data_IF_853649158149
#
_entry.id   IF_853649158149
#
_cell.length_a   1.000
_cell.length_b   1.000
_cell.length_c   1.000
_cell.angle_alpha   90.00
_cell.angle_beta   90.00
_cell.angle_gamma   90.00
#
_symmetry.space_group_name_H-M   'P 1'
#
loop_
_entity.id
_entity.type
_entity.pdbx_description
1 polymer ?
#
# COMPACT_ATOMS: atom_id res chain seq x y z
N UNK A 1 -12.87 -8.59 -19.94
CA UNK A 1 -11.75 -8.95 -19.05
C UNK A 1 -11.50 -8.30 -18.31
N UNK A 2 -11.89 -8.23 -17.18
CA UNK A 2 -11.27 -7.81 -16.10
C UNK A 2 -9.31 -7.53 -15.98
N UNK A 3 -8.39 -6.63 -16.20
CA UNK A 3 -7.31 -6.85 -16.63
C UNK A 3 -6.58 -6.47 -14.68
N UNK A 4 -6.69 -8.15 -14.37
CA UNK A 4 -6.02 -8.10 -12.82
C UNK A 4 -4.94 -7.14 -12.64
N UNK A 5 -3.99 -6.93 -13.31
CA UNK A 5 -2.88 -6.00 -13.45
C UNK A 5 -3.22 -4.26 -13.25
N UNK A 6 -4.43 -4.09 -13.76
CA UNK A 6 -4.39 -2.79 -13.71
C UNK A 6 -5.47 -2.96 -12.46
N UNK A 7 -6.31 -3.62 -11.89
CA UNK A 7 -6.81 -3.74 -10.49
C UNK A 7 -6.10 -3.87 -9.10
N UNK A 8 -4.54 -4.31 -9.27
CA UNK A 8 -3.63 -4.05 -9.05
C UNK A 8 -2.88 -2.54 -9.08
N UNK A 9 -2.82 -2.01 -9.99
CA UNK A 9 -2.32 -1.02 -9.93
C UNK A 9 -3.12 -0.09 -9.38
N UNK A 10 -4.57 -0.23 -9.60
CA UNK A 10 -5.04 0.83 -8.77
C UNK A 10 -5.20 0.82 -7.34
N UNK A 11 -5.43 -0.78 -6.84
CA UNK A 11 -4.92 -0.97 -5.96
C UNK A 11 -3.57 -0.26 -4.88
N UNK A 12 -2.87 -0.55 -5.50
CA UNK A 12 -1.51 0.60 -5.01
C UNK A 12 -1.75 1.91 -5.13
N UNK A 13 -1.62 1.98 -6.12
CA UNK A 13 -2.29 3.81 -6.25
C UNK A 13 -3.11 4.34 -4.89
N UNK A 14 -4.19 3.39 -5.22
CA UNK A 14 -4.82 3.43 -3.59
C UNK A 14 -4.53 4.14 -2.10
N UNK A 15 -3.66 2.74 -1.89
CA UNK A 15 -2.86 2.88 -0.61
C UNK A 15 -2.14 3.65 -0.40
N UNK A 16 -0.86 4.04 -1.58
CA UNK A 16 -0.25 5.22 -1.40
C UNK A 16 -0.82 6.47 -1.37
N UNK A 17 -2.24 7.00 -1.88
CA UNK A 17 -2.57 8.49 -1.65
C UNK A 17 -3.33 8.07 0.14
N UNK A 18 -4.00 7.01 0.18
CA UNK A 18 -4.55 6.96 1.43
C UNK A 18 -3.43 6.79 2.17
N UNK A 19 -2.43 6.23 2.33
CA UNK A 19 -1.10 6.42 3.52
C UNK A 19 -0.65 7.72 3.53
N UNK A 20 -0.31 8.72 2.63
CA UNK A 20 -0.50 10.11 1.97
C UNK A 20 -0.90 11.01 3.09
N UNK A 21 -2.42 10.42 2.92
CA UNK A 21 -3.34 11.50 3.70
C UNK A 21 -3.57 11.17 5.13
N UNK A 22 -3.02 10.54 5.30
CA UNK A 22 -3.45 10.01 6.78
C UNK A 22 -2.34 10.24 7.56
N UNK A 23 -1.00 10.28 6.87
CA UNK A 23 0.71 10.80 7.54
C UNK A 23 0.72 12.65 7.39
N UNK A 24 0.16 12.69 6.72
CA UNK A 24 0.31 14.04 6.32
C UNK A 24 1.99 14.39 5.47
N UNK A 25 2.11 13.33 4.54
CA UNK A 25 3.15 13.30 3.44
C UNK A 25 3.10 13.78 2.02
N UNK A 26 4.01 13.63 1.41
CA UNK A 26 3.74 13.84 -0.08
C UNK A 26 3.88 12.32 -0.68
N UNK A 27 3.44 12.45 -2.12
CA UNK A 27 3.46 11.07 -2.75
C UNK A 27 4.67 10.22 -2.87
N UNK A 28 5.76 11.43 -3.07
CA UNK A 28 6.77 11.14 -3.00
C UNK A 28 7.88 10.21 -1.87
N UNK A 29 7.91 11.03 -1.17
CA UNK A 29 8.14 10.30 0.18
C UNK A 29 7.39 9.04 0.64
N UNK A 30 6.02 8.95 0.29
CA UNK A 30 5.42 7.84 0.57
C UNK A 30 5.87 6.47 -0.47
N UNK A 31 5.76 6.69 -1.95
CA UNK A 31 6.82 5.75 -2.60
C UNK A 31 7.88 5.56 -2.04
N UNK A 32 8.73 6.54 -1.94
CA UNK A 32 9.96 6.03 -1.28
C UNK A 32 10.34 4.95 -0.64
N UNK A 33 8.86 5.12 0.50
CA UNK A 33 9.11 4.82 1.99
C UNK A 33 8.84 3.05 1.38
N UNK A 34 7.46 3.31 0.50
CA UNK A 34 7.21 2.11 0.07
C UNK A 34 7.87 1.40 -0.58
N UNK A 35 8.81 1.67 -1.51
CA UNK A 35 10.21 0.95 -2.05
C UNK A 35 11.16 0.65 -1.05
N UNK A 36 11.50 1.22 -0.69
CA UNK A 36 12.71 1.16 0.56
C UNK A 36 12.44 -0.11 1.38
N UNK A 37 11.15 -0.27 1.86
CA UNK A 37 10.54 -1.09 2.73
C UNK A 37 9.90 -2.68 2.52
N UNK A 38 9.89 -2.95 0.97
CA UNK A 38 9.54 -3.46 0.06
C UNK A 38 7.86 -3.63 0.45
N UNK A 39 6.60 -2.45 1.03
CA UNK A 39 5.81 -2.17 0.75
C UNK A 39 4.56 -2.45 -0.74
N UNK A 40 5.07 -2.33 -1.47
CA UNK A 40 5.04 -2.51 -2.95
C UNK A 40 4.54 -3.81 -3.61
N UNK A 41 5.35 -4.47 -3.33
CA UNK A 41 5.71 -6.11 -3.21
C UNK A 41 4.54 -7.04 -2.87
N UNK A 42 5.06 -6.07 -1.72
CA UNK A 42 3.58 -7.10 -0.22
C UNK A 42 2.05 -6.55 -0.99
N UNK A 43 1.89 -5.53 -0.98
CA UNK A 43 0.55 -5.18 -1.78
C UNK A 43 0.31 -5.79 -3.17
N UNK A 44 1.20 -6.01 -4.25
CA UNK A 44 0.84 -6.50 -5.08
C UNK A 44 0.70 -8.45 -4.87
N UNK A 45 1.37 -8.63 -4.30
CA UNK A 45 1.78 -10.42 -3.72
C UNK A 45 0.50 -10.84 -2.57
N UNK A 46 -0.13 -9.75 -1.79
CA UNK A 46 -1.42 -9.90 -1.32
C UNK A 46 -2.26 -9.48 -1.82
N UNK A 47 -2.75 -9.16 -2.44
CA UNK A 47 -4.04 -8.18 -3.26
C UNK A 47 -4.92 -8.94 -2.77
N UNK A 48 -5.39 -9.94 -3.06
CA UNK A 48 -6.47 -11.22 -3.03
C UNK A 48 -7.25 -10.64 -2.25
N UNK A 49 -6.34 -10.84 -0.71
CA UNK A 49 -6.87 -10.60 0.69
C UNK A 49 -6.75 -9.13 1.38
N UNK A 50 -5.75 -8.56 0.16
CA UNK A 50 -5.67 -6.85 1.38
C UNK A 50 -6.85 -6.10 0.64
N UNK A 51 -7.16 -6.51 -1.05
CA UNK A 51 -7.90 -5.64 -1.54
C UNK A 51 -9.70 -5.59 -1.02
N UNK A 52 -10.13 -6.50 -0.27
CA UNK A 52 -11.64 -6.74 0.39
C UNK A 52 -11.31 -5.94 2.27
N UNK A 53 -10.24 -5.41 2.37
CA UNK A 53 -9.74 -5.00 3.86
C UNK A 53 -10.58 -3.67 3.75
N UNK A 54 -10.64 -2.96 5.34
CA UNK A 54 -10.86 -1.88 4.87
C UNK A 54 -9.49 -0.93 4.77
N UNK A 55 -10.24 0.83 4.38
CA UNK A 55 -8.68 1.46 4.33
C UNK A 55 -7.90 1.39 5.58
N UNK A 56 -8.55 1.35 6.89
CA UNK A 56 -8.01 1.77 8.70
C UNK A 56 -6.59 0.66 8.63
N UNK A 57 -6.93 -0.56 8.25
CA UNK A 57 -6.85 -1.98 8.55
C UNK A 57 -5.86 -1.62 7.90
N UNK A 58 -5.62 -1.42 6.16
CA UNK A 58 -4.54 -1.39 5.09
C UNK A 58 -3.70 -0.63 6.04
N UNK A 59 -3.63 0.21 6.27
CA UNK A 59 -2.99 1.51 6.54
C UNK A 59 -2.10 1.19 8.23
N UNK A 60 -2.47 0.66 9.15
CA UNK A 60 -2.23 -0.04 10.47
C UNK A 60 -1.19 -1.42 9.90
N UNK A 61 -1.72 -2.08 8.98
CA UNK A 61 -1.20 -3.34 8.12
C UNK A 61 0.33 -3.06 7.64
N UNK A 62 0.35 -2.02 6.98
CA UNK A 62 1.65 -1.47 6.32
C UNK A 62 2.65 -0.78 7.29
N UNK A 63 2.19 0.24 8.37
CA UNK A 63 2.96 0.67 9.67
C UNK A 63 3.52 -0.43 10.24
N UNK A 64 2.63 -1.64 10.40
CA UNK A 64 3.30 -2.95 11.43
C UNK A 64 4.35 -3.21 10.38
N UNK A 65 3.90 -3.66 9.12
CA UNK A 65 4.98 -4.05 8.53
C UNK A 65 6.13 -3.34 8.00
N UNK A 66 6.53 -1.81 8.22
CA UNK A 66 7.43 -1.10 7.56
C UNK A 66 8.21 -1.24 9.45
N UNK A 67 7.11 -1.23 10.32
CA UNK A 67 7.79 -1.17 11.83
C UNK A 67 8.68 -2.60 12.19
N UNK A 68 8.59 -3.41 11.47
CA UNK A 68 9.09 -4.96 11.73
C UNK A 68 10.31 -4.54 10.86
N UNK A 69 10.62 -4.02 9.63
CA UNK A 69 11.62 -4.27 8.84
C UNK A 69 12.58 -2.47 9.21
N UNK A 70 12.37 -1.83 9.86
CA UNK A 70 12.97 -0.90 10.76
C UNK A 70 14.18 -1.55 10.97
#
# INVERSE_FOLDING_TARGET
MKNKNQDISYFISFCIEQYKNAKGLDGATVMETFARYGVLDYLNEHFEVLHTQSYQWILEDIDEFINIRK
#
